data_IF_740578883741
#
_entry.id   IF_740578883741
#
_cell.length_a   1.000
_cell.length_b   1.000
_cell.length_c   1.000
_cell.angle_alpha   90.00
_cell.angle_beta   90.00
_cell.angle_gamma   90.00
#
_symmetry.space_group_name_H-M   'P 1'
#
loop_
_entity.id
_entity.type
_entity.pdbx_description
1 polymer ?
#
# COMPACT_ATOMS: atom_id res chain seq x y z
N UNK A 1 39.54 25.12 -6.27
CA UNK A 1 38.23 25.00 -5.75
C UNK A 1 37.94 23.76 -6.65
N UNK A 2 37.54 22.33 -5.78
CA UNK A 2 37.36 21.34 -7.07
C UNK A 2 35.57 22.04 -6.62
N UNK A 3 34.19 21.39 -7.68
CA UNK A 3 32.83 21.75 -7.47
C UNK A 3 32.29 20.67 -6.96
N UNK A 4 32.01 20.20 -5.42
CA UNK A 4 31.26 19.16 -5.26
C UNK A 4 29.85 18.81 -5.77
N UNK A 5 29.24 20.04 -5.83
CA UNK A 5 27.70 19.94 -5.99
C UNK A 5 27.12 18.46 -7.04
N UNK A 6 28.12 18.37 -8.27
CA UNK A 6 27.48 17.03 -8.83
C UNK A 6 27.29 15.76 -7.72
N UNK A 7 28.36 15.47 -6.70
CA UNK A 7 28.44 14.49 -6.56
C UNK A 7 27.23 14.12 -4.99
N UNK A 8 26.91 15.24 -4.18
CA UNK A 8 25.54 15.09 -3.57
C UNK A 8 24.59 14.70 -4.26
N UNK A 9 24.11 15.35 -5.30
CA UNK A 9 22.86 14.80 -6.75
C UNK A 9 22.99 13.25 -6.53
N UNK A 10 24.25 12.79 -7.37
CA UNK A 10 24.52 11.57 -7.14
C UNK A 10 23.94 10.80 -5.83
N UNK A 11 24.84 10.86 -5.01
CA UNK A 11 24.20 10.37 -3.68
C UNK A 11 22.75 9.93 -3.09
N UNK A 12 21.59 11.65 -3.94
CA UNK A 12 20.70 11.53 -3.79
C UNK A 12 19.97 11.06 -4.72
N UNK A 13 20.07 10.82 -5.46
CA UNK A 13 19.50 10.34 -6.69
C UNK A 13 19.86 8.63 -6.57
N UNK A 14 21.03 7.81 -6.10
CA UNK A 14 21.63 6.89 -5.54
C UNK A 14 20.15 6.20 -4.08
N UNK A 15 19.79 7.28 -3.67
CA UNK A 15 19.01 7.34 -2.70
C UNK A 15 17.56 7.07 -2.71
N UNK A 16 17.36 7.63 -3.73
CA UNK A 16 15.94 7.89 -4.12
C UNK A 16 15.94 5.79 -5.10
N UNK A 17 17.15 5.80 -6.05
CA UNK A 17 16.93 4.37 -6.14
C UNK A 17 16.97 3.27 -5.75
N UNK A 18 18.15 3.32 -4.12
CA UNK A 18 17.68 2.57 -3.63
C UNK A 18 16.48 2.05 -2.39
N UNK A 19 15.69 3.37 -2.24
CA UNK A 19 14.50 3.38 -2.06
C UNK A 19 13.12 2.57 -2.52
N UNK A 20 13.59 3.22 -4.11
CA UNK A 20 12.10 2.73 -5.01
C UNK A 20 12.69 1.01 -5.37
N UNK A 21 14.37 0.86 -5.37
CA UNK A 21 14.51 -0.83 -5.68
C UNK A 21 14.47 -1.58 -4.71
N UNK A 22 14.15 -1.03 -3.64
CA UNK A 22 14.05 -1.43 -2.30
C UNK A 22 12.87 -2.88 -2.01
N UNK A 23 11.74 -1.44 -2.75
CA UNK A 23 10.32 -2.39 -2.77
C UNK A 23 10.47 -3.25 -3.75
N UNK A 24 11.09 -3.36 -5.11
CA UNK A 24 11.10 -4.29 -6.15
C UNK A 24 11.29 -5.72 -6.04
N UNK A 25 12.58 -5.48 -4.61
CA UNK A 25 12.90 -6.73 -4.26
C UNK A 25 11.82 -7.66 -3.15
N UNK A 26 11.08 -7.38 -2.67
CA UNK A 26 10.13 -7.85 -1.57
C UNK A 26 9.36 -9.03 -2.09
N UNK A 27 8.98 -9.10 -3.35
CA UNK A 27 7.78 -9.76 -3.68
C UNK A 27 8.03 -11.08 -3.93
N UNK A 28 9.42 -11.30 -4.06
CA UNK A 28 10.12 -13.04 -4.26
C UNK A 28 10.33 -13.95 -3.17
N UNK A 29 10.56 -13.84 -1.87
CA UNK A 29 10.50 -15.02 -0.78
C UNK A 29 9.49 -15.16 0.48
N UNK A 30 8.53 -15.36 -0.43
CA UNK A 30 7.38 -15.94 0.19
C UNK A 30 7.57 -18.18 -0.38
N UNK A 31 8.40 -18.77 -0.17
CA UNK A 31 8.49 -19.86 -0.48
C UNK A 31 8.93 -20.88 0.02
N UNK A 32 8.33 -20.98 1.42
CA UNK A 32 7.99 -23.38 1.91
C UNK A 32 9.56 -23.71 1.87
N UNK A 33 10.10 -24.04 3.32
CA UNK A 33 10.70 -24.74 3.76
C UNK A 33 10.25 -25.95 4.44
N UNK A 34 10.30 -27.29 4.10
CA UNK A 34 9.44 -27.90 5.38
C UNK A 34 10.89 -28.22 6.29
N UNK A 35 10.11 -28.79 7.62
CA UNK A 35 11.36 -28.84 8.63
C UNK A 35 11.60 -30.49 8.71
N UNK A 36 12.66 -30.41 9.65
CA UNK A 36 12.95 -31.58 10.61
C UNK A 36 13.83 -31.51 12.03
N UNK A 37 13.09 -32.80 12.80
CA UNK A 37 12.85 -32.37 14.26
C UNK A 37 14.38 -32.94 14.53
N UNK A 38 14.76 -32.79 15.85
CA UNK A 38 15.29 -33.55 16.99
C UNK A 38 15.37 -32.50 18.19
N UNK A 39 14.73 -33.03 19.48
CA UNK A 39 15.25 -33.56 20.60
C UNK A 39 16.80 -32.90 20.95
N UNK A 40 16.86 -32.74 22.20
CA UNK A 40 15.96 -32.71 23.59
C UNK A 40 16.89 -32.53 24.78
N UNK A 41 15.92 -32.00 25.98
CA UNK A 41 16.61 -31.78 27.29
C UNK A 41 17.43 -30.48 27.57
N UNK A 42 17.62 -29.97 28.66
CA UNK A 42 17.27 -29.93 29.69
C UNK A 42 16.91 -28.86 30.77
N UNK A 43 16.43 -29.60 31.96
CA UNK A 43 15.83 -28.81 33.36
C UNK A 43 16.10 -27.64 33.88
N UNK A 44 15.73 -26.41 34.74
CA UNK A 44 16.46 -25.58 35.07
C UNK A 44 16.39 -25.88 36.53
N UNK A 45 17.41 -24.82 37.17
CA UNK A 45 17.57 -24.86 38.51
C UNK A 45 17.20 -23.42 39.11
N UNK A 46 16.53 -23.13 40.47
CA UNK A 46 16.50 -22.02 40.97
C UNK A 46 17.36 -22.10 42.36
N UNK A 47 17.91 -21.05 42.53
CA UNK A 47 18.42 -20.59 44.34
C UNK A 47 18.23 -19.25 44.24
N UNK A 48 18.47 -18.86 45.91
CA UNK A 48 17.56 -17.37 46.28
C UNK A 48 19.22 -17.04 47.73
N UNK A 49 19.23 -16.10 47.77
CA UNK A 49 18.32 -14.63 47.75
C UNK A 49 19.60 -13.08 48.38
N UNK A 50 18.85 -12.38 48.45
CA UNK A 50 19.11 -10.85 49.38
C UNK A 50 19.97 -10.00 49.46
N UNK A 51 20.31 -9.15 49.43
CA UNK A 51 21.02 -7.96 50.74
C UNK A 51 19.40 -6.72 50.57
N UNK A 52 19.60 -5.49 51.82
CA UNK A 52 18.39 -4.93 51.87
C UNK A 52 19.58 -3.80 52.36
N UNK A 53 18.96 -2.64 51.93
CA UNK A 53 18.98 -1.57 52.56
C UNK A 53 18.02 0.02 51.89
N UNK A 54 17.18 0.03 52.47
CA UNK A 54 15.65 1.73 52.43
C UNK A 54 16.14 2.83 52.75
N UNK A 55 14.82 3.21 52.40
CA UNK A 55 14.30 4.76 52.52
C UNK A 55 15.20 5.95 52.29
N UNK A 56 14.54 7.16 52.47
CA UNK A 56 13.72 7.85 52.26
C UNK A 56 13.56 9.11 51.06
N UNK A 57 12.72 9.78 50.57
CA UNK A 57 11.20 10.42 50.83
C UNK A 57 10.34 11.23 49.64
N UNK A 58 9.70 11.46 49.79
CA UNK A 58 8.72 12.39 48.88
C UNK A 58 8.30 13.54 49.62
N UNK A 59 7.98 14.66 49.20
CA UNK A 59 7.25 15.80 49.41
C UNK A 59 6.43 15.82 47.67
N UNK A 60 5.48 16.79 48.23
CA UNK A 60 4.17 16.36 47.47
C UNK A 60 4.15 17.41 46.17
N UNK A 61 2.55 17.19 45.92
CA UNK A 61 2.42 17.27 43.94
C UNK A 61 1.78 19.02 44.25
N UNK A 62 2.01 19.97 43.40
CA UNK A 62 0.79 21.19 43.55
C UNK A 62 -0.08 21.20 42.48
N UNK A 63 -1.21 21.88 42.51
CA UNK A 63 -2.71 21.70 41.80
C UNK A 63 -2.60 22.33 40.72
N UNK A 64 -3.43 21.25 39.76
CA UNK A 64 -3.93 22.64 38.33
C UNK A 64 -5.04 23.71 38.24
N UNK A 65 -4.57 24.33 37.89
CA UNK A 65 -6.12 25.58 37.43
C UNK A 65 -6.65 25.54 36.29
N UNK A 66 -7.56 25.29 36.11
CA UNK A 66 -8.59 25.34 35.08
C UNK A 66 -8.47 26.31 33.94
N UNK A 67 -9.54 26.40 33.08
CA UNK A 67 -8.96 27.75 31.70
C UNK A 67 -9.36 29.00 31.34
N UNK A 68 -8.41 29.14 30.47
CA UNK A 68 -8.87 30.97 30.51
C UNK A 68 -8.82 31.01 28.78
N UNK A 69 -9.33 31.85 28.35
CA UNK A 69 -9.83 32.12 27.01
C UNK A 69 -8.87 32.31 26.20
N UNK A 70 -9.27 31.93 24.71
CA UNK A 70 -8.73 32.54 23.51
C UNK A 70 -8.47 34.17 23.46
N UNK A 71 -7.47 34.51 22.99
CA UNK A 71 -7.40 35.95 21.91
C UNK A 71 -7.73 35.39 20.39
N UNK A 72 -8.35 35.97 19.85
CA UNK A 72 -8.55 35.87 18.50
C UNK A 72 -7.31 35.82 17.16
N UNK A 73 -6.89 35.66 16.42
CA UNK A 73 -5.74 35.44 15.88
C UNK A 73 -6.09 36.12 14.41
N UNK A 74 -6.33 37.34 14.20
CA UNK A 74 -6.58 38.16 12.82
C UNK A 74 -5.06 38.91 12.44
N UNK A 75 -4.38 37.93 11.08
CA UNK A 75 -3.49 38.24 10.52
C UNK A 75 -3.35 39.03 9.12
N UNK A 76 -3.43 40.47 8.95
CA UNK A 76 -3.31 41.06 8.08
C UNK A 76 -2.22 40.84 7.40
N UNK A 77 -2.04 41.09 6.05
CA UNK A 77 -0.95 41.44 5.52
C UNK A 77 -0.74 43.00 4.55
N UNK A 78 0.69 43.37 4.45
CA UNK A 78 0.61 44.62 4.84
C UNK A 78 1.19 45.44 3.37
N UNK A 79 0.67 45.31 2.36
CA UNK A 79 0.79 46.16 1.04
C UNK A 79 0.36 47.58 1.23
N UNK A 80 0.65 48.22 0.37
CA UNK A 80 0.72 49.47 0.28
C UNK A 80 0.04 50.28 -0.45
N UNK A 81 -0.11 51.45 0.02
CA UNK A 81 -1.51 52.33 -0.54
C UNK A 81 -0.91 53.36 -1.58
N UNK A 82 -1.70 54.78 -2.48
CA UNK A 82 -2.38 55.35 -2.76
C UNK A 82 -2.72 55.90 -4.01
N UNK A 83 -3.52 56.16 -4.74
CA UNK A 83 -5.02 56.38 -4.32
C UNK A 83 -6.23 55.97 -5.20
N UNK A 84 -7.76 55.92 -4.60
CA UNK A 84 -8.69 56.16 -4.93
C UNK A 84 -8.73 57.08 -7.12
N UNK A 85 -9.85 57.13 -7.48
CA UNK A 85 -11.35 56.61 -7.46
C UNK A 85 -12.40 55.93 -8.20
N UNK A 86 -13.63 55.90 -8.73
CA UNK A 86 -14.30 54.70 -8.74
C UNK A 86 -15.58 55.45 -10.13
N UNK A 87 -16.59 55.03 -10.59
CA UNK A 87 -17.10 53.56 -10.49
C UNK A 87 -17.70 52.83 -12.07
N UNK A 88 -19.02 52.20 -12.01
CA UNK A 88 -19.62 51.53 -12.67
C UNK A 88 -19.15 50.19 -13.43
N UNK A 89 -19.90 48.94 -13.54
CA UNK A 89 -21.00 48.90 -13.35
C UNK A 89 -21.53 47.34 -13.11
N UNK A 90 -22.80 46.99 -12.79
CA UNK A 90 -23.48 45.86 -12.05
C UNK A 90 -22.59 44.48 -12.86
N UNK A 91 -22.69 43.46 -11.88
CA UNK A 91 -23.65 42.10 -11.89
C UNK A 91 -23.77 41.05 -10.96
N UNK A 92 -24.48 40.73 -10.14
CA UNK A 92 -24.84 39.20 -9.40
C UNK A 92 -24.13 38.63 -8.87
N UNK A 93 -24.35 38.16 -7.59
CA UNK A 93 -23.47 37.09 -7.04
C UNK A 93 -24.17 35.42 -7.43
N UNK A 94 -23.40 34.49 -7.64
CA UNK A 94 -23.98 32.78 -7.11
C UNK A 94 -22.51 32.31 -6.63
N UNK A 95 -22.92 31.27 -5.18
CA UNK A 95 -21.95 31.10 -4.67
C UNK A 95 -21.84 29.50 -4.94
N UNK A 96 -20.89 29.14 -5.02
CA UNK A 96 -20.77 27.00 -5.06
C UNK A 96 -20.03 26.87 -4.14
N UNK A 97 -20.15 25.73 -3.54
CA UNK A 97 -19.94 24.44 -2.51
C UNK A 97 -19.61 23.44 -2.79
N UNK A 98 -18.38 23.12 -2.39
CA UNK A 98 -17.86 21.79 -2.63
C UNK A 98 -19.25 20.57 -2.26
N UNK A 99 -19.36 19.57 -2.38
CA UNK A 99 -19.29 18.04 -2.21
C UNK A 99 -19.25 17.00 -2.61
N UNK A 100 -18.52 15.89 -1.66
CA UNK A 100 -18.10 15.19 -1.80
C UNK A 100 -19.27 13.93 -2.41
N UNK A 101 -18.88 12.93 -3.36
CA UNK A 101 -19.66 11.65 -3.83
C UNK A 101 -20.52 11.14 -2.57
N UNK A 102 -21.71 10.75 -2.36
CA UNK A 102 -22.36 10.14 -1.62
C UNK A 102 -22.93 8.44 -1.42
N UNK A 103 -22.65 7.91 -0.58
CA UNK A 103 -22.75 6.49 -0.34
C UNK A 103 -24.19 5.85 -0.41
N UNK A 104 -23.92 4.70 -1.46
CA UNK A 104 -25.38 4.07 -1.78
C UNK A 104 -25.58 2.93 -0.66
N UNK A 105 -26.48 2.47 0.22
CA UNK A 105 -26.69 1.82 0.91
C UNK A 105 -28.49 1.57 0.79
N UNK A 106 -29.07 0.15 0.08
CA UNK A 106 -30.79 -0.08 0.50
C UNK A 106 -30.97 -0.92 0.57
N UNK A 107 -32.14 -1.14 1.33
CA UNK A 107 -32.60 -2.17 2.26
C UNK A 107 -33.35 -3.53 1.03
N UNK A 108 -33.73 -4.57 1.65
CA UNK A 108 -33.89 -5.65 0.99
C UNK A 108 -35.62 -5.50 0.82
N UNK A 109 -36.18 -6.57 -0.48
CA UNK A 109 -37.16 -6.37 -1.23
C UNK A 109 -38.29 -7.35 -0.30
N UNK A 110 -39.52 -6.83 -0.05
CA UNK A 110 -40.72 -7.96 -0.16
C UNK A 110 -41.13 -9.30 -0.85
N UNK A 111 -41.68 -10.04 -0.03
CA UNK A 111 -41.94 -11.56 -0.61
C UNK A 111 -43.53 -11.80 -0.90
N UNK A 112 -43.64 -11.86 -2.02
CA UNK A 112 -44.80 -12.46 -2.65
C UNK A 112 -44.65 -14.08 -3.48
N UNK A 113 -45.58 -14.82 -3.38
CA UNK A 113 -45.63 -16.64 -3.49
C UNK A 113 -46.42 -15.49 -5.07
N UNK A 114 -46.62 -16.54 -5.93
CA UNK A 114 -48.04 -17.58 -5.97
C UNK A 114 -47.91 -18.51 -6.62
N UNK A 115 -48.41 -20.05 -5.71
CA UNK A 115 -49.28 -20.93 -5.85
C UNK A 115 -48.80 -22.26 -6.90
N UNK A 116 -49.16 -23.35 -6.63
CA UNK A 116 -49.05 -24.67 -7.54
C UNK A 116 -50.77 -25.04 -8.57
N UNK A 117 -50.13 -25.37 -9.36
CA UNK A 117 -51.24 -26.74 -10.13
C UNK A 117 -50.78 -27.66 -10.69
N UNK A 118 -50.98 -28.59 -10.26
CA UNK A 118 -51.18 -29.78 -11.44
C UNK A 118 -52.35 -29.84 -12.20
N UNK A 119 -52.04 -30.99 -12.94
CA UNK A 119 -52.87 -32.11 -13.18
C UNK A 119 -52.25 -33.39 -14.07
N UNK A 120 -52.94 -34.81 -13.71
CA UNK A 120 -52.34 -35.86 -13.75
C UNK A 120 -52.58 -36.81 -15.50
N UNK A 121 -51.38 -37.68 -15.59
CA UNK A 121 -51.95 -38.99 -16.12
C UNK A 121 -52.68 -39.25 -17.06
N UNK A 122 -52.37 -39.70 -18.29
CA UNK A 122 -53.83 -40.78 -18.54
C UNK A 122 -52.11 -41.90 -19.47
N UNK A 123 -52.86 -43.40 -19.55
CA UNK A 123 -52.13 -44.63 -19.77
C UNK A 123 -52.92 -45.57 -20.69
N UNK A 124 -52.50 -46.39 -22.13
CA UNK A 124 -53.44 -47.60 -22.51
C UNK A 124 -52.35 -48.11 -23.35
N UNK A 125 -53.23 -49.43 -23.46
CA UNK A 125 -52.67 -50.57 -24.10
C UNK A 125 -53.44 -51.29 -24.54
N UNK A 126 -53.01 -52.51 -25.63
CA UNK A 126 -51.90 -53.44 -25.62
C UNK A 126 -51.98 -53.81 -27.32
N UNK A 127 -51.21 -54.87 -28.16
CA UNK A 127 -50.86 -55.94 -27.30
C UNK A 127 -49.18 -56.09 -28.58
N UNK A 128 -48.21 -56.83 -28.51
CA UNK A 128 -47.90 -57.91 -28.27
C UNK A 128 -48.53 -59.50 -28.80
N UNK A 129 -48.02 -59.73 -29.78
CA UNK A 129 -47.05 -61.35 -30.50
C UNK A 129 -46.36 -61.13 -31.40
N UNK A 130 -45.41 -62.34 -31.78
CA UNK A 130 -45.75 -63.61 -30.78
C UNK A 130 -43.71 -64.63 -31.38
N UNK A 131 -43.62 -65.50 -30.41
CA UNK A 131 -42.76 -66.19 -30.93
C UNK A 131 -42.84 -67.33 -32.14
N UNK A 132 -42.31 -68.39 -32.87
CA UNK A 132 -40.93 -68.88 -32.17
C UNK A 132 -40.24 -69.72 -32.78
N UNK A 133 -39.03 -70.16 -33.11
CA UNK A 133 -38.47 -71.28 -33.50
C UNK A 133 -37.12 -72.08 -33.29
N UNK A 134 -36.84 -72.96 -32.86
CA UNK A 134 -35.71 -73.70 -32.46
C UNK A 134 -35.90 -74.74 -33.22
N UNK A 135 -34.59 -75.60 -33.40
CA UNK A 135 -34.30 -77.50 -33.05
C UNK A 135 -32.62 -77.21 -33.07
N UNK A 136 -32.40 -78.45 -32.19
CA UNK A 136 -31.18 -78.61 -32.43
C UNK A 136 -30.76 -80.96 -33.22
N UNK A 137 -29.36 -80.72 -33.73
CA UNK A 137 -28.97 -81.89 -33.44
C UNK A 137 -27.10 -81.72 -33.82
N UNK A 138 -26.24 -82.26 -33.23
CA UNK A 138 -26.32 -83.09 -32.56
C UNK A 138 -24.57 -83.84 -31.78
N UNK A 139 -24.33 -84.55 -30.71
CA UNK A 139 -22.97 -84.61 -30.17
C UNK A 139 -22.75 -86.30 -30.82
N UNK A 140 -21.05 -86.61 -30.82
CA UNK A 140 -20.88 -87.70 -30.18
C UNK A 140 -19.30 -87.75 -28.96
N UNK A 141 -18.98 -89.10 -28.59
CA UNK A 141 -18.07 -88.47 -28.05
C UNK A 141 -17.87 -90.53 -28.01
N UNK A 142 -16.63 -91.13 -27.28
CA UNK A 142 -15.32 -90.21 -26.44
C UNK A 142 -14.09 -90.40 -26.81
N UNK A 143 -12.83 -89.99 -26.80
CA UNK A 143 -12.00 -90.07 -26.31
C UNK A 143 -10.82 -89.09 -25.68
N UNK A 144 -9.62 -89.76 -24.45
CA UNK A 144 -8.98 -89.40 -23.48
C UNK A 144 -7.79 -88.57 -23.54
N UNK A 145 -7.62 -87.91 -22.41
CA UNK A 145 -6.23 -87.46 -22.07
C UNK A 145 -5.57 -86.35 -22.62
N UNK A 146 -5.40 -85.26 -22.22
CA UNK A 146 -4.42 -84.30 -22.01
C UNK A 146 -4.40 -83.45 -21.53
N UNK A 147 -3.63 -82.62 -20.34
CA UNK A 147 -4.95 -81.95 -18.79
C UNK A 147 -4.44 -80.45 -19.31
N UNK A 148 -5.53 -79.94 -18.67
CA UNK A 148 -5.21 -77.78 -18.18
C UNK A 148 -4.40 -77.50 -18.43
N UNK A 149 -4.43 -76.48 -19.62
CA UNK A 149 -3.65 -75.09 -19.45
C UNK A 149 -4.08 -74.20 -18.57
N UNK A 150 -4.48 -74.79 -17.03
CA UNK A 150 -4.43 -73.52 -16.25
C UNK A 150 -4.13 -72.06 -16.54
N UNK A 151 -4.70 -70.87 -16.34
CA UNK A 151 -4.84 -69.40 -16.81
C UNK A 151 -3.62 -69.22 -16.82
N UNK A 152 -3.16 -68.52 -17.75
CA UNK A 152 -2.19 -67.35 -17.46
C UNK A 152 -2.72 -66.28 -16.75
N UNK A 153 -1.88 -66.03 -15.49
CA UNK A 153 -2.32 -64.85 -14.97
C UNK A 153 -2.24 -63.58 -15.62
N UNK A 154 -3.15 -62.66 -16.09
CA UNK A 154 -3.04 -61.71 -16.88
C UNK A 154 -1.90 -60.49 -16.09
N UNK A 155 -0.92 -60.00 -16.57
CA UNK A 155 0.22 -59.21 -16.40
C UNK A 155 -0.65 -57.82 -15.29
N UNK A 156 0.16 -58.22 -14.35
CA UNK A 156 -0.45 -56.75 -13.40
C UNK A 156 -0.29 -55.77 -13.56
N UNK A 157 -1.16 -54.97 -14.20
CA UNK A 157 -1.30 -53.25 -14.49
C UNK A 157 -0.12 -52.89 -13.77
N UNK A 158 0.73 -52.11 -15.01
CA UNK A 158 1.65 -51.52 -14.26
C UNK A 158 2.02 -49.44 -14.64
N UNK A 159 0.38 -49.18 -15.70
CA UNK A 159 0.34 -48.14 -15.35
C UNK A 159 -1.43 -47.87 -15.02
N UNK A 160 -1.81 -46.74 -14.39
CA UNK A 160 -3.07 -46.21 -14.76
C UNK A 160 -3.47 -45.21 -15.77
N UNK A 161 -4.83 -45.50 -16.20
CA UNK A 161 -5.45 -45.05 -17.40
C UNK A 161 -6.19 -43.65 -16.56
N UNK A 162 -5.87 -42.41 -17.46
CA UNK A 162 -6.56 -41.51 -17.24
C UNK A 162 -7.43 -40.80 -18.46
N UNK A 163 -8.93 -40.70 -18.16
CA UNK A 163 -9.72 -40.09 -19.08
C UNK A 163 -9.92 -38.71 -18.45
N UNK A 164 -9.95 -37.53 -19.68
CA UNK A 164 -10.12 -36.73 -19.45
C UNK A 164 -11.47 -36.26 -20.40
N UNK A 165 -12.15 -35.21 -19.61
CA UNK A 165 -13.58 -34.78 -20.02
C UNK A 165 -13.68 -33.38 -20.11
N UNK A 166 -14.58 -32.66 -20.85
CA UNK A 166 -14.70 -31.59 -20.49
C UNK A 166 -16.39 -30.95 -20.54
N UNK A 167 -16.71 -29.80 -20.43
CA UNK A 167 -18.28 -29.51 -20.95
C UNK A 167 -18.06 -28.47 -21.71
N UNK A 168 -16.40 -28.20 -22.29
CA UNK A 168 -16.80 -27.14 -23.51
C UNK A 168 -15.75 -28.01 -24.27
N UNK A 169 -16.21 -27.44 -25.95
CA UNK A 169 -14.82 -28.27 -27.18
C UNK A 169 -13.94 -27.37 -27.11
N UNK A 170 -12.89 -27.61 -27.43
CA UNK A 170 -11.38 -26.77 -27.83
C UNK A 170 -10.98 -25.97 -27.02
N UNK A 171 -10.70 -26.46 -25.78
CA UNK A 171 -10.11 -26.50 -24.72
C UNK A 171 -8.48 -27.31 -24.33
N UNK A 172 -7.80 -26.99 -24.20
CA UNK A 172 -6.70 -27.28 -23.51
C UNK A 172 -5.79 -28.03 -22.58
N UNK A 173 -5.52 -29.53 -22.43
CA UNK A 173 -5.26 -29.69 -21.24
C UNK A 173 -3.68 -29.89 -21.18
N UNK A 174 -3.22 -28.90 -19.83
CA UNK A 174 -1.85 -29.77 -19.26
C UNK A 174 -1.92 -29.78 -18.08
N UNK A 175 -0.61 -31.13 -17.83
CA UNK A 175 -0.37 -32.44 -16.68
C UNK A 175 1.22 -32.10 -16.60
N UNK A 176 1.03 -31.92 -15.43
CA UNK A 176 2.68 -31.50 -14.31
C UNK A 176 3.52 -30.11 -15.51
N UNK A 177 2.80 -29.42 -15.74
CA UNK A 177 3.44 -28.25 -16.65
C UNK A 177 3.84 -28.34 -18.50
N UNK A 178 3.09 -29.62 -18.92
CA UNK A 178 3.24 -30.35 -20.12
C UNK A 178 1.87 -30.46 -20.74
N UNK A 179 1.76 -29.70 -21.94
CA UNK A 179 0.48 -29.88 -22.49
C UNK A 179 0.43 -30.79 -23.28
N UNK A 180 -0.80 -31.57 -23.83
CA UNK A 180 -1.20 -32.23 -24.18
C UNK A 180 -2.35 -32.21 -25.27
N UNK A 181 -2.69 -31.09 -25.28
CA UNK A 181 -4.27 -30.68 -26.54
C UNK A 181 -5.71 -31.06 -25.85
N UNK A 182 -6.33 -30.62 -26.38
CA UNK A 182 -7.85 -30.94 -25.81
C UNK A 182 -8.09 -32.00 -25.19
N UNK A 183 -9.20 -31.91 -24.66
CA UNK A 183 -10.19 -32.92 -23.98
C UNK A 183 -10.86 -34.03 -24.86
N UNK A 184 -11.73 -35.26 -24.34
CA UNK A 184 -11.70 -36.10 -24.84
C UNK A 184 -10.11 -36.76 -25.42
N UNK A 185 -9.83 -36.87 -24.15
CA UNK A 185 -8.02 -37.30 -24.17
C UNK A 185 -8.28 -38.27 -23.24
N UNK A 186 -7.66 -39.93 -23.70
CA UNK A 186 -7.26 -40.95 -22.77
C UNK A 186 -5.74 -41.17 -22.64
N UNK A 187 -5.22 -41.18 -21.73
CA UNK A 187 -3.62 -41.29 -21.23
C UNK A 187 -3.33 -42.25 -20.19
N UNK A 188 -2.54 -43.18 -20.78
CA UNK A 188 -1.45 -43.99 -19.54
C UNK A 188 -0.82 -43.14 -18.95
N UNK A 189 -0.30 -43.29 -17.66
CA UNK A 189 0.49 -42.80 -16.67
C UNK A 189 1.27 -43.60 -15.98
N UNK A 190 2.66 -43.78 -15.20
CA UNK A 190 2.94 -44.55 -14.21
C UNK A 190 2.42 -43.98 -12.74
N UNK A 191 2.46 -44.60 -11.87
CA UNK A 191 1.90 -44.21 -10.79
C UNK A 191 2.78 -42.94 -9.82
N UNK A 192 2.03 -42.35 -9.57
CA UNK A 192 2.29 -41.21 -9.09
C UNK A 192 1.32 -39.87 -8.70
N UNK A 193 1.42 -38.26 -8.78
CA UNK A 193 0.92 -37.31 -8.83
C UNK A 193 0.95 -36.60 -9.90
N UNK A 194 0.03 -35.92 -10.07
CA UNK A 194 -0.72 -35.44 -11.65
C UNK A 194 -1.50 -33.86 -11.02
N UNK A 195 -1.26 -32.90 -11.61
CA UNK A 195 -1.26 -31.74 -11.28
C UNK A 195 -2.04 -31.73 -12.46
N UNK A 196 -3.30 -31.15 -12.89
CA UNK A 196 -4.42 -31.10 -14.39
C UNK A 196 -4.56 -29.91 -14.43
N UNK A 197 -4.14 -29.68 -15.24
CA UNK A 197 -5.34 -28.48 -15.30
C UNK A 197 -5.87 -28.45 -17.09
N UNK A 198 -7.25 -27.38 -16.82
CA UNK A 198 -7.79 -27.20 -18.09
C UNK A 198 -8.49 -26.24 -18.51
N UNK A 199 -7.79 -25.77 -19.38
CA UNK A 199 -7.59 -24.05 -19.74
C UNK A 199 -8.46 -24.10 -21.18
N UNK A 200 -8.79 -22.97 -21.35
CA UNK A 200 -9.68 -22.35 -22.29
C UNK A 200 -9.82 -20.61 -22.17
N UNK A 201 -9.39 -20.39 -23.39
CA UNK A 201 -9.92 -18.64 -23.98
C UNK A 201 -11.58 -18.09 -23.60
N UNK A 202 -11.46 -17.30 -22.75
CA UNK A 202 -13.00 -17.00 -22.49
C UNK A 202 -13.94 -18.03 -21.33
N UNK A 203 -12.77 -18.76 -20.79
CA UNK A 203 -13.49 -19.67 -19.57
C UNK A 203 -12.43 -19.73 -18.69
N UNK A 204 -13.06 -19.60 -17.41
CA UNK A 204 -12.38 -19.79 -15.92
C UNK A 204 -11.63 -20.92 -16.53
N UNK A 205 -10.06 -21.38 -15.72
CA UNK A 205 -9.41 -22.63 -15.37
C UNK A 205 -9.90 -23.54 -14.42
N UNK A 206 -9.85 -24.69 -14.78
CA UNK A 206 -10.52 -25.94 -13.94
C UNK A 206 -9.53 -26.31 -14.10
N UNK A 207 -8.97 -26.90 -12.28
CA UNK A 207 -7.28 -27.54 -12.01
C UNK A 207 -7.68 -28.52 -11.03
N UNK A 208 -7.15 -29.81 -11.24
CA UNK A 208 -7.46 -30.63 -9.96
C UNK A 208 -5.83 -31.76 -10.18
N UNK A 209 -4.85 -31.79 -8.38
CA UNK A 209 -4.50 -32.93 -8.31
C UNK A 209 -4.94 -34.01 -8.32
N UNK A 210 -4.38 -35.25 -8.81
CA UNK A 210 -4.81 -36.15 -8.49
C UNK A 210 -4.01 -37.62 -8.31
N UNK A 211 -3.68 -38.86 -7.55
CA UNK A 211 -2.95 -39.48 -7.08
C UNK A 211 -2.95 -41.26 -7.65
N UNK A 212 -2.31 -41.48 -8.70
CA UNK A 212 -2.72 -42.21 -9.50
C UNK A 212 -1.93 -43.91 -8.83
N UNK A 213 -2.37 -44.98 -9.01
CA UNK A 213 -2.03 -46.03 -8.33
C UNK A 213 -1.62 -47.45 -9.96
N UNK A 214 -1.19 -48.33 -9.97
CA UNK A 214 -0.82 -49.19 -10.98
C UNK A 214 -2.74 -50.04 -11.27
N UNK A 215 -2.85 -50.14 -12.19
CA UNK A 215 -4.29 -50.60 -12.62
C UNK A 215 -5.65 -49.49 -12.20
N UNK A 216 -5.28 -48.41 -11.79
CA UNK A 216 -6.52 -47.35 -11.84
C UNK A 216 -6.82 -47.04 -12.84
N UNK A 217 -8.19 -46.85 -12.68
CA UNK A 217 -9.16 -46.23 -14.07
C UNK A 217 -10.06 -44.96 -13.37
N UNK A 218 -9.25 -43.81 -14.14
CA UNK A 218 -9.81 -42.41 -13.15
C UNK A 218 -10.44 -41.80 -14.27
N UNK A 219 -11.90 -41.59 -14.58
CA UNK A 219 -12.47 -40.44 -14.87
C UNK A 219 -13.03 -38.87 -14.58
N UNK A 220 -11.96 -37.77 -14.75
CA UNK A 220 -11.95 -36.42 -14.86
C UNK A 220 -13.18 -36.01 -15.62
N UNK A 221 -14.20 -34.87 -15.09
CA UNK A 221 -14.61 -33.97 -15.79
C UNK A 221 -14.74 -32.49 -15.40
N UNK A 222 -13.70 -31.76 -15.95
CA UNK A 222 -13.37 -30.31 -15.89
C UNK A 222 -14.68 -29.68 -16.11
N UNK A 223 -15.49 -29.01 -15.05
CA UNK A 223 -16.39 -27.53 -15.72
C UNK A 223 -16.03 -26.83 -15.67
N UNK A 224 -15.76 -25.64 -16.99
CA UNK A 224 -15.14 -24.65 -17.25
C UNK A 224 -16.05 -23.51 -17.11
N UNK A 225 -16.38 -22.69 -16.47
CA UNK A 225 -17.42 -21.59 -16.49
C UNK A 225 -16.92 -20.59 -17.70
N UNK A 226 -17.98 -20.22 -18.75
CA UNK A 226 -17.19 -19.15 -19.41
C UNK A 226 -17.31 -17.96 -18.78
N UNK A 227 -16.37 -16.88 -19.37
CA UNK A 227 -16.15 -15.68 -18.80
C UNK A 227 -17.61 -14.74 -19.48
N UNK A 228 -18.34 -14.77 -19.02
CA UNK A 228 -20.11 -14.28 -19.28
C UNK A 228 -19.73 -12.91 -19.63
N UNK A 229 -19.18 -12.34 -21.19
CA UNK A 229 -19.08 -10.80 -21.73
C UNK A 229 -20.40 -9.92 -21.15
N UNK A 230 -19.98 -9.09 -20.31
CA UNK A 230 -20.69 -8.31 -19.36
C UNK A 230 -20.49 -6.79 -20.01
N UNK A 231 -21.27 -6.67 -21.12
CA UNK A 231 -21.68 -5.08 -21.59
C UNK A 231 -22.66 -4.24 -20.77
N UNK A 232 -22.56 -3.23 -20.12
CA UNK A 232 -23.23 -2.35 -19.93
C UNK A 232 -23.12 -0.84 -20.39
N UNK A 233 -24.69 -1.01 -20.80
CA UNK A 233 -25.16 0.94 -21.90
C UNK A 233 -26.17 1.29 -21.18
N UNK A 234 -26.19 2.65 -21.82
CA UNK A 234 -27.34 3.38 -21.39
C UNK A 234 -28.74 2.75 -20.18
N UNK A 235 -28.18 2.46 -19.08
CA UNK A 235 -29.14 1.74 -18.44
C UNK A 235 -29.54 0.80 -18.14
N UNK A 236 -28.96 -0.24 -18.96
CA UNK A 236 -29.07 -1.63 -19.28
C UNK A 236 -27.85 -2.92 -19.33
N UNK A 237 -28.22 -4.03 -18.71
CA UNK A 237 -27.11 -5.19 -18.74
C UNK A 237 -27.30 -5.73 -20.31
N UNK A 238 -26.24 -6.12 -21.07
CA UNK A 238 -26.44 -6.96 -22.81
C UNK A 238 -26.99 -8.47 -21.51
N UNK A 239 -28.10 -8.61 -21.89
CA UNK A 239 -28.19 -10.37 -21.56
C UNK A 239 -28.69 -10.46 -20.33
N UNK A 240 -28.69 -9.68 -19.41
CA UNK A 240 -29.28 -9.68 -18.10
C UNK A 240 -27.95 -9.93 -17.38
N UNK A 241 -26.97 -10.41 -17.63
CA UNK A 241 -25.79 -11.07 -16.99
C UNK A 241 -24.83 -10.00 -16.37
N UNK A 242 -24.22 -9.92 -14.89
CA UNK A 242 -23.93 -8.97 -14.46
C UNK A 242 -22.50 -9.40 -13.77
N UNK A 243 -21.94 -10.23 -13.77
CA UNK A 243 -20.70 -11.37 -13.38
C UNK A 243 -19.72 -11.82 -14.42
N UNK A 244 -18.75 -11.38 -14.63
CA UNK A 244 -17.97 -11.63 -15.48
C UNK A 244 -16.99 -10.66 -16.08
N UNK A 245 -16.48 -10.96 -17.04
CA UNK A 245 -15.49 -9.83 -18.02
C UNK A 245 -15.97 -8.73 -18.93
N UNK A 246 -16.16 -7.37 -18.58
CA UNK A 246 -16.38 -6.67 -19.77
C UNK A 246 -16.26 -5.20 -19.84
N UNK A 247 -17.41 -4.52 -20.27
CA UNK A 247 -17.77 -3.25 -20.44
C UNK A 247 -18.65 -2.69 -19.76
N UNK A 248 -18.72 -1.05 -18.96
CA UNK A 248 -19.44 -0.45 -18.42
C UNK A 248 -19.35 0.93 -19.04
N UNK A 249 -20.67 1.89 -19.54
CA UNK A 249 -20.63 3.17 -20.17
C UNK A 249 -21.95 3.43 -19.46
N UNK A 250 -22.30 4.46 -18.14
CA UNK A 250 -23.18 5.04 -18.41
C UNK A 250 -23.84 6.50 -19.10
N UNK A 251 -24.61 7.15 -18.79
CA UNK A 251 -25.39 8.49 -18.76
C UNK A 251 -24.57 9.63 -18.84
N UNK A 252 -23.71 9.07 -17.60
CA UNK A 252 -22.91 10.55 -16.75
C UNK A 252 -21.46 10.53 -17.74
N UNK A 253 -21.28 9.09 -18.21
CA UNK A 253 -20.30 8.97 -19.03
C UNK A 253 -18.70 8.27 -18.44
N UNK A 254 -19.17 7.18 -17.40
CA UNK A 254 -17.92 6.92 -16.68
C UNK A 254 -17.99 6.09 -17.54
N UNK A 255 -16.82 5.87 -17.89
CA UNK A 255 -16.35 4.15 -18.70
C UNK A 255 -15.72 3.41 -18.02
N UNK A 256 -16.01 2.22 -17.82
CA UNK A 256 -15.38 0.55 -16.96
C UNK A 256 -14.44 -0.07 -17.59
N UNK A 257 -13.53 -1.08 -17.63
CA UNK A 257 -13.24 -2.35 -18.58
C UNK A 257 -12.76 -3.12 -17.45
N UNK A 258 -13.04 -4.15 -17.00
CA UNK A 258 -12.74 -5.04 -15.97
C UNK A 258 -13.95 -5.85 -15.79
N UNK A 259 -13.37 -6.60 -14.44
CA UNK A 259 -14.07 -8.00 -13.76
C UNK A 259 -15.77 -7.45 -13.13
N UNK A 260 -16.60 -7.93 -13.41
CA UNK A 260 -17.69 -7.93 -12.49
C UNK A 260 -18.26 -8.50 -11.53
N UNK A 261 -18.86 -8.51 -10.61
CA UNK A 261 -20.01 -9.28 -9.49
C UNK A 261 -21.11 -8.58 -9.17
N UNK A 262 -22.16 -9.31 -9.46
CA UNK A 262 -23.32 -8.54 -9.22
C UNK A 262 -23.44 -7.30 -9.57
N UNK A 263 -22.89 -6.92 -10.83
CA UNK A 263 -23.18 -5.63 -11.34
C UNK A 263 -22.27 -4.43 -10.72
N UNK A 264 -20.92 -5.28 -9.45
CA UNK A 264 -20.24 -4.14 -8.84
C UNK A 264 -19.10 -4.43 -9.30
N UNK A 265 -17.94 -3.33 -9.86
CA UNK A 265 -16.17 -3.62 -10.21
C UNK A 265 -15.61 -4.77 -9.16
N UNK A 266 -15.04 -5.44 -9.64
CA UNK A 266 -14.26 -5.89 -8.82
C UNK A 266 -13.28 -6.71 -9.41
N UNK A 267 -11.96 -6.83 -8.22
CA UNK A 267 -10.57 -7.13 -9.10
C UNK A 267 -10.09 -6.74 -10.06
N UNK A 268 -9.21 -6.78 -10.90
CA UNK A 268 -8.13 -5.54 -11.70
C UNK A 268 -9.22 -5.38 -13.00
N UNK A 269 -9.55 -3.54 -13.03
CA UNK A 269 -9.93 -3.11 -13.75
C UNK A 269 -9.83 -1.65 -13.92
N UNK A 270 -9.88 -0.94 -15.06
CA UNK A 270 -9.44 0.38 -15.87
C UNK A 270 -10.84 1.33 -15.83
N UNK A 271 -11.05 2.11 -14.94
CA UNK A 271 -12.09 3.42 -15.19
C UNK A 271 -11.53 4.33 -15.59
N UNK A 272 -12.35 5.17 -16.56
CA UNK A 272 -12.24 6.95 -16.80
C UNK A 272 -13.19 7.39 -16.76
N UNK A 273 -13.41 8.60 -15.75
CA UNK A 273 -14.10 9.42 -15.45
C UNK A 273 -14.30 10.72 -16.43
N UNK A 274 -15.63 10.99 -16.30
CA UNK A 274 -16.25 12.21 -16.97
C UNK A 274 -15.71 13.34 -16.79
N UNK A 275 -14.96 13.59 -15.79
CA UNK A 275 -13.69 14.71 -15.39
C UNK A 275 -12.26 14.52 -15.79
N UNK A 276 -12.44 13.54 -16.56
CA UNK A 276 -10.85 13.01 -17.34
C UNK A 276 -10.15 12.89 -16.25
N UNK A 277 -10.39 12.20 -15.19
CA UNK A 277 -9.64 11.24 -14.15
C UNK A 277 -9.63 9.40 -14.86
N UNK A 278 -8.14 9.05 -14.29
CA UNK A 278 -8.08 7.55 -14.72
C UNK A 278 -7.74 6.38 -13.76
N UNK A 279 -8.42 5.69 -13.13
CA UNK A 279 -7.81 4.87 -12.54
C UNK A 279 -7.63 3.52 -13.00
N UNK A 280 -6.56 2.34 -12.67
CA UNK A 280 -5.91 1.62 -13.53
C UNK A 280 -5.47 -0.04 -11.80
N UNK A 281 -6.37 -0.80 -11.34
CA UNK A 281 -5.74 -1.19 -10.07
C UNK A 281 -6.94 -1.98 -9.95
N UNK A 282 -6.95 -2.90 -8.69
CA UNK A 282 -7.74 -3.48 -8.12
C UNK A 282 -8.94 -2.86 -7.61
N UNK A 283 -10.50 -3.13 -7.67
CA UNK A 283 -11.53 -3.02 -7.17
C UNK A 283 -12.21 -3.92 -6.04
N UNK A 284 -12.98 -3.73 -5.24
CA UNK A 284 -13.89 -4.29 -4.50
C UNK A 284 -14.74 -3.93 -4.17
N UNK A 285 -15.89 -5.03 -4.54
CA UNK A 285 -17.48 -4.14 -4.44
C UNK A 285 -18.03 -2.53 -4.89
N UNK A 286 -17.46 -2.44 -5.78
CA UNK A 286 -17.19 -0.86 -6.78
C UNK A 286 -16.42 0.01 -6.01
N UNK A 287 -15.53 -0.17 -5.46
CA UNK A 287 -14.37 0.84 -4.87
C UNK A 287 -13.35 0.50 -4.76
N UNK A 288 -12.06 1.38 -5.40
CA UNK A 288 -10.83 1.00 -5.72
C UNK A 288 -10.29 0.43 -4.56
N UNK A 289 -9.60 -0.33 -4.23
CA UNK A 289 -8.33 -1.25 -3.45
C UNK A 289 -7.42 -2.21 -4.03
N UNK A 290 -6.28 -2.60 -2.98
CA UNK A 290 -5.08 -2.91 -2.87
C UNK A 290 -4.46 -2.45 -3.86
N UNK A 291 -3.29 -2.72 -4.91
CA UNK A 291 -2.49 -2.09 -5.17
C UNK A 291 -2.93 -1.31 -6.90
N UNK A 292 -2.89 0.20 -7.09
CA UNK A 292 -3.50 0.78 -8.18
C UNK A 292 -2.94 1.82 -8.32
N UNK A 293 -3.00 2.80 -9.90
CA UNK A 293 -2.87 3.85 -10.14
C UNK A 293 -3.70 4.75 -10.76
N UNK A 294 -4.12 6.18 -9.94
CA UNK A 294 -4.57 6.90 -10.09
C UNK A 294 -4.20 8.39 -11.18
N UNK A 295 -4.59 8.26 -12.23
CA UNK A 295 -4.03 9.78 -12.94
C UNK A 295 -5.33 11.03 -12.63
N UNK A 296 -4.99 11.87 -12.55
CA UNK A 296 -5.71 13.00 -12.27
C UNK A 296 -5.60 14.07 -13.59
N UNK A 297 -6.81 14.51 -14.43
CA UNK A 297 -6.98 15.22 -15.25
C UNK A 297 -6.16 16.43 -15.11
N UNK A 298 -5.87 16.97 -13.96
CA UNK A 298 -4.86 18.04 -13.42
C UNK A 298 -3.81 17.43 -12.95
N UNK A 299 -3.20 16.96 -13.59
CA UNK A 299 -1.62 16.24 -13.92
C UNK A 299 -1.36 15.63 -12.57
N UNK A 300 -1.79 15.85 -11.57
CA UNK A 300 -1.56 14.84 -10.49
C UNK A 300 -1.56 13.31 -10.39
N UNK A 301 -0.73 12.67 -10.13
CA UNK A 301 -0.51 11.13 -10.15
C UNK A 301 0.01 10.30 -8.92
N UNK A 302 -1.18 9.83 -8.65
CA UNK A 302 -0.98 8.17 -7.35
C UNK A 302 -0.50 6.87 -7.71
N UNK A 303 0.41 6.59 -7.45
CA UNK A 303 0.89 4.77 -7.18
C UNK A 303 0.75 4.09 -5.81
N UNK A 304 0.47 3.19 -5.71
CA UNK A 304 -0.07 2.00 -4.50
C UNK A 304 -0.97 1.60 -3.97
N UNK A 305 -0.83 1.34 -2.56
CA UNK A 305 -2.21 0.87 -2.63
C UNK A 305 -2.98 1.53 -2.09
N UNK A 306 -4.72 1.14 -2.09
CA UNK A 306 -5.76 1.99 -1.63
C UNK A 306 -7.03 1.13 -0.47
N UNK A 307 -7.67 1.61 0.10
CA UNK A 307 -8.56 0.97 0.62
C UNK A 307 -9.53 2.06 0.81
N UNK A 308 -11.04 1.40 0.92
CA UNK A 308 -12.39 1.96 0.36
C UNK A 308 -12.08 3.17 0.03
N UNK A 309 -11.75 2.99 -1.66
CA UNK A 309 -11.78 4.46 -2.31
C UNK A 309 -10.71 5.26 -2.25
N UNK A 310 -9.93 5.35 -0.66
CA UNK A 310 -8.62 6.20 -0.41
C UNK A 310 -7.03 5.62 -0.74
N UNK A 311 -6.28 6.51 -0.09
CA UNK A 311 -4.99 5.58 -0.81
C UNK A 311 -4.94 5.45 0.81
N UNK A 312 -3.68 4.50 0.86
CA UNK A 312 -3.78 3.66 2.28
C UNK A 312 -2.87 2.55 2.24
N UNK A 313 -1.66 2.44 2.94
CA UNK A 313 -0.94 1.46 3.09
C UNK A 313 0.57 2.42 1.88
N UNK A 314 1.09 1.39 1.40
CA UNK A 314 2.39 2.05 0.75
C UNK A 314 1.90 2.56 -0.45
N UNK A 315 2.75 4.16 -0.73
CA UNK A 315 2.44 4.36 -2.03
C UNK A 315 3.32 5.88 -1.93
N UNK A 316 3.28 6.18 -3.57
CA UNK A 316 3.57 7.48 -3.74
C UNK A 316 2.63 8.75 -4.97
N UNK A 317 2.90 9.34 -4.24
CA UNK A 317 1.51 10.62 -4.70
C UNK A 317 3.19 11.92 -5.49
N UNK A 318 2.59 12.21 -6.84
CA UNK A 318 3.09 13.22 -7.95
C UNK A 318 2.14 14.18 -7.58
N UNK A 319 2.38 15.75 -7.24
CA UNK A 319 1.20 16.61 -7.27
C UNK A 319 1.24 16.88 -9.16
N UNK A 320 0.53 18.15 -9.05
CA UNK A 320 0.33 19.11 -10.11
C UNK A 320 1.40 20.07 -10.51
N UNK A 321 1.86 20.47 -9.54
CA UNK A 321 3.51 21.20 -9.08
C UNK A 321 4.38 20.55 -10.15
N UNK A 322 4.63 19.16 -8.92
CA UNK A 322 6.49 18.55 -9.44
C UNK A 322 6.43 17.78 -8.07
N UNK A 323 6.12 18.02 -6.59
CA UNK A 323 6.18 18.07 -5.83
C UNK A 323 5.85 16.30 -5.48
N UNK A 324 6.74 15.42 -5.25
CA UNK A 324 6.63 13.95 -5.16
C UNK A 324 6.80 13.51 -3.52
N UNK A 325 5.56 12.75 -2.71
CA UNK A 325 5.79 12.54 -1.40
C UNK A 325 5.30 10.96 -1.85
N UNK A 326 6.38 10.40 -1.25
CA UNK A 326 6.64 8.58 -0.61
C UNK A 326 6.43 8.35 0.43
N UNK A 327 6.00 7.10 1.29
CA UNK A 327 5.76 6.27 2.36
C UNK A 327 4.34 5.54 2.51
N UNK A 328 4.08 5.41 3.99
CA UNK A 328 2.89 5.41 4.49
C UNK A 328 1.76 6.09 4.40
N UNK A 329 1.00 5.65 3.81
CA UNK A 329 -0.74 6.52 3.67
C UNK A 329 -1.86 5.56 4.59
N UNK A 330 -2.70 6.80 5.18
CA UNK A 330 -3.76 6.72 6.24
C UNK A 330 -4.54 7.04 5.48
N UNK A 331 -6.00 6.68 5.39
CA UNK A 331 -7.32 7.48 4.74
C UNK A 331 -7.14 8.81 3.67
N UNK A 332 -6.15 8.37 3.16
CA UNK A 332 -6.01 9.63 2.39
C UNK A 332 -4.82 10.92 2.79
N UNK A 333 -3.96 10.12 3.75
CA UNK A 333 -3.08 11.43 4.09
C UNK A 333 -1.63 10.74 4.94
N UNK A 334 -0.94 11.17 4.34
CA UNK A 334 0.60 10.64 4.53
C UNK A 334 0.92 10.58 6.00
N UNK A 335 0.96 9.43 6.89
CA UNK A 335 0.92 9.49 8.28
C UNK A 335 1.81 8.22 8.61
N UNK A 336 2.98 8.25 9.11
CA UNK A 336 3.86 7.67 9.59
C UNK A 336 5.37 7.72 8.74
N UNK A 337 6.20 7.29 8.41
CA UNK A 337 7.56 7.75 7.51
C UNK A 337 7.22 7.49 6.26
N UNK A 338 8.11 8.55 5.58
CA UNK A 338 7.92 8.95 4.11
C UNK A 338 9.11 9.77 3.67
N UNK A 339 8.81 10.59 2.79
CA UNK A 339 9.45 11.78 2.07
C UNK A 339 8.65 12.65 1.24
N UNK A 340 9.18 13.97 1.13
CA UNK A 340 8.64 14.70 0.27
C UNK A 340 10.08 14.93 -1.02
N UNK A 341 9.71 15.16 -1.83
CA UNK A 341 11.02 15.84 -3.18
C UNK A 341 10.02 17.25 -3.72
N UNK A 342 10.09 18.17 -3.47
CA UNK A 342 10.50 19.68 -3.81
C UNK A 342 10.53 19.67 -5.47
N UNK A 343 9.84 20.45 -6.39
CA UNK A 343 10.28 21.00 -7.38
C UNK A 343 11.01 22.02 -7.04
N UNK A 344 11.44 22.53 -6.29
CA UNK A 344 12.33 23.82 -5.98
C UNK A 344 13.33 22.80 -5.59
N UNK A 345 13.88 22.00 -5.33
CA UNK A 345 15.13 21.21 -5.25
C UNK A 345 15.19 20.31 -3.69
N UNK A 346 13.76 21.00 -2.84
CA UNK A 346 13.72 20.68 -1.18
C UNK A 346 13.27 19.23 -1.17
N UNK A 347 14.59 18.90 0.09
CA UNK A 347 14.21 17.54 0.00
C UNK A 347 13.65 16.84 1.53
N UNK A 348 12.58 16.91 1.97
CA UNK A 348 12.47 15.92 2.93
C UNK A 348 12.38 14.33 3.86
N UNK A 349 13.08 13.71 4.51
CA UNK A 349 12.88 12.21 4.99
C UNK A 349 12.91 12.18 6.31
N UNK A 350 11.45 11.45 7.11
CA UNK A 350 11.54 11.60 8.25
C UNK A 350 9.92 11.05 8.26
N UNK A 351 9.38 11.41 9.94
CA UNK A 351 8.39 11.10 10.24
C UNK A 351 7.13 12.25 9.76
N UNK A 352 5.81 11.97 9.44
CA UNK A 352 4.46 12.55 8.72
C UNK A 352 3.36 11.92 9.87
N UNK A 353 2.85 13.23 9.91
CA UNK A 353 1.25 13.07 10.51
C UNK A 353 0.45 13.94 9.77
N UNK A 354 -0.48 13.21 9.20
CA UNK A 354 -1.88 13.81 8.87
C UNK A 354 -1.51 14.53 7.61
N UNK A 355 -0.15 14.60 6.68
CA UNK A 355 0.53 15.10 5.47
C UNK A 355 1.70 16.28 5.92
N UNK A 356 1.54 16.51 7.68
CA UNK A 356 2.54 17.35 7.98
C UNK A 356 3.82 16.59 9.14
N UNK A 357 4.95 17.31 8.90
CA UNK A 357 6.49 17.22 8.81
C UNK A 357 6.23 16.69 10.71
N UNK A 358 6.52 15.48 11.54
CA UNK A 358 6.24 15.44 12.59
C UNK A 358 7.04 14.18 13.27
N UNK A 359 8.16 14.35 14.29
CA UNK A 359 9.26 13.73 14.98
C UNK A 359 9.96 13.92 14.34
N UNK A 360 10.95 12.91 14.44
CA UNK A 360 12.35 13.19 13.68
C UNK A 360 12.16 13.08 12.25
N UNK A 361 12.96 13.48 12.01
CA UNK A 361 13.40 14.01 10.19
C UNK A 361 14.59 14.93 9.72
N UNK A 362 14.94 15.06 8.64
CA UNK A 362 16.06 15.65 7.84
C UNK A 362 15.72 16.31 7.05
N UNK A 363 15.59 17.90 6.50
CA UNK A 363 15.25 18.35 5.67
C UNK A 363 16.14 19.29 4.87
N UNK A 364 16.64 18.85 4.01
CA UNK A 364 17.43 19.74 2.46
C UNK A 364 16.62 20.50 2.04
N UNK A 365 17.51 22.05 1.50
CA UNK A 365 17.63 22.68 0.56
C UNK A 365 17.97 23.04 -0.91
N UNK A 366 18.06 23.18 -1.72
CA UNK A 366 18.77 23.38 -3.28
C UNK A 366 19.59 24.97 -2.94
N UNK A 367 19.52 25.30 -2.13
CA UNK A 367 20.39 26.34 -1.48
C UNK A 367 21.75 25.80 -0.76
N UNK A 368 21.75 24.59 -0.23
CA UNK A 368 22.81 24.62 0.56
C UNK A 368 22.29 24.12 2.05
N UNK A 369 21.08 24.50 2.59
CA UNK A 369 20.17 24.93 3.95
C UNK A 369 19.79 23.25 4.00
N UNK A 370 20.22 22.79 5.22
CA UNK A 370 20.24 21.13 6.03
C UNK A 370 19.90 21.59 7.49
N UNK A 371 18.58 21.03 7.52
CA UNK A 371 17.94 20.68 9.22
C UNK A 371 17.82 18.86 9.24
N UNK A 372 18.42 18.98 10.91
CA UNK A 372 18.34 17.48 11.40
C UNK A 372 17.56 17.59 13.20
N UNK A 373 16.89 16.86 13.19
CA UNK A 373 16.40 16.88 14.53
C UNK A 373 14.80 16.71 13.97
N UNK A 374 13.71 17.00 15.43
CA UNK A 374 12.53 17.00 15.77
C UNK A 374 11.73 18.00 14.97
N UNK A 375 10.30 17.61 14.29
CA UNK A 375 9.66 18.21 13.82
C UNK A 375 7.73 18.23 14.62
N UNK A 376 7.05 19.20 14.49
CA UNK A 376 5.94 19.22 14.94
C UNK A 376 5.00 19.97 14.18
N UNK A 377 4.09 19.70 13.50
CA UNK A 377 2.87 20.37 12.69
C UNK A 377 3.93 20.87 11.70
N UNK A 378 4.55 20.65 10.89
CA UNK A 378 5.35 20.80 10.03
C UNK A 378 6.15 21.87 10.29
N UNK A 379 7.40 22.52 11.81
CA UNK A 379 8.01 23.53 11.94
C UNK A 379 8.93 22.33 12.73
N UNK A 380 9.87 23.08 13.13
CA UNK A 380 10.95 22.71 13.90
C UNK A 380 11.15 22.60 15.41
N UNK A 381 11.23 21.59 16.10
CA UNK A 381 10.45 21.41 17.50
C UNK A 381 11.78 20.49 18.26
N UNK A 382 11.54 20.47 19.33
CA UNK A 382 12.79 20.01 20.33
C UNK A 382 14.01 20.11 20.04
N UNK A 383 15.19 19.40 19.77
CA UNK A 383 16.68 19.19 19.41
C UNK A 383 16.49 19.27 18.23
N UNK A 384 17.80 19.70 17.94
CA UNK A 384 18.00 19.66 16.40
C UNK A 384 19.40 20.80 16.00
N UNK A 385 19.88 20.57 14.50
CA UNK A 385 20.91 21.01 13.96
C UNK A 385 20.82 21.74 12.48
N UNK A 386 20.47 23.10 12.54
CA UNK A 386 20.42 23.47 10.91
C UNK A 386 21.55 24.48 10.45
N UNK A 387 22.10 23.80 9.11
CA UNK A 387 23.37 24.52 8.63
C UNK A 387 22.75 25.77 7.56
N UNK A 388 22.74 26.65 7.76
CA UNK A 388 22.49 27.73 6.71
C UNK A 388 23.31 27.97 5.46
N UNK A 389 22.51 28.79 4.49
CA UNK A 389 23.10 28.97 2.82
C UNK A 389 24.41 29.85 3.31
N UNK A 390 24.91 30.62 4.32
CA UNK A 390 25.97 31.46 4.32
C UNK A 390 27.11 30.45 5.14
N UNK A 391 26.96 28.78 5.36
CA UNK A 391 28.01 28.42 6.40
C UNK A 391 27.42 28.19 7.99
N UNK A 392 26.87 29.69 8.66
CA UNK A 392 26.35 29.09 9.93
C UNK A 392 25.96 27.64 10.15
N UNK A 393 25.76 27.64 11.35
CA UNK A 393 25.57 26.33 11.98
C UNK A 393 24.76 26.99 13.37
N UNK A 394 23.56 26.17 13.71
CA UNK A 394 22.88 25.94 15.13
C UNK A 394 23.13 25.09 15.33
N UNK A 395 22.97 24.47 16.87
CA UNK A 395 22.88 23.04 17.06
C UNK A 395 22.07 23.64 18.44
N UNK A 396 21.05 22.98 18.51
CA UNK A 396 20.32 23.05 20.54
C UNK A 396 18.71 22.95 20.09
N UNK A 397 17.94 23.70 20.90
CA UNK A 397 16.35 23.35 21.25
C UNK A 397 15.98 24.94 19.62
N UNK A 398 14.64 23.97 19.43
CA UNK A 398 13.69 25.06 18.51
C UNK A 398 12.44 24.64 19.31
N UNK A 399 11.67 25.85 18.90
CA UNK A 399 10.66 25.94 19.31
C UNK A 399 9.96 26.62 18.18
N UNK A 400 8.38 26.17 17.70
CA UNK A 400 7.39 26.78 16.18
C UNK A 400 8.97 26.92 15.01
N UNK A 401 9.28 26.42 15.12
CA UNK A 401 10.25 26.68 13.89
C UNK A 401 11.86 27.90 14.73
N UNK A 402 11.80 28.54 15.69
CA UNK A 402 12.66 29.57 15.99
C UNK A 402 13.64 29.18 16.91
N UNK A 403 14.34 29.55 17.36
CA UNK A 403 15.82 29.11 18.14
C UNK A 403 15.23 29.24 19.81
N UNK A 404 15.17 28.16 20.24
CA UNK A 404 14.63 28.11 21.92
C UNK A 404 15.84 27.32 22.53
N UNK A 405 15.48 27.46 24.06
CA UNK A 405 15.76 26.63 25.03
C UNK A 405 17.56 26.70 25.20
N UNK A 406 18.24 26.28 25.64
CA UNK A 406 19.82 26.16 25.21
C UNK A 406 20.46 25.67 23.50
N UNK A 407 21.28 26.06 23.10
CA UNK A 407 21.83 26.28 22.18
C UNK A 407 22.91 26.48 21.90
N UNK A 408 23.83 26.61 20.16
CA UNK A 408 25.21 27.11 20.46
C UNK A 408 25.13 27.54 18.53
N UNK A 409 25.32 28.95 18.48
CA UNK A 409 25.31 29.01 17.06
C UNK A 409 26.74 29.08 16.70
N UNK A 410 27.23 28.92 15.49
CA UNK A 410 28.62 28.81 14.95
C UNK A 410 28.31 29.17 13.88
N UNK A 411 29.52 30.42 13.59
CA UNK A 411 29.73 31.17 12.20
C UNK A 411 30.77 30.38 11.57
N UNK A 412 31.12 30.55 9.79
CA UNK A 412 31.87 29.87 9.22
C UNK A 412 33.55 30.31 9.23
N UNK A 413 33.51 31.56 10.34
CA UNK A 413 34.99 31.44 11.01
C UNK A 413 35.41 30.96 12.10
N UNK A 414 34.39 30.00 12.34
CA UNK A 414 35.06 29.59 13.74
C UNK A 414 34.81 29.93 15.22
N UNK A 415 34.35 31.13 15.09
CA UNK A 415 33.29 32.35 16.41
C UNK A 415 31.93 31.19 17.02
N UNK A 416 31.81 31.16 18.21
CA UNK A 416 30.51 31.30 18.17
C UNK A 416 30.07 31.91 19.49
N UNK A 417 28.45 31.82 19.66
CA UNK A 417 27.33 32.23 20.62
C UNK A 417 27.02 30.80 21.13
N UNK A 418 27.35 30.81 22.41
CA UNK A 418 26.30 29.39 23.41
C UNK A 418 25.64 29.99 24.49
N UNK A 419 24.36 30.29 24.38
CA UNK A 419 23.65 30.70 25.29
C UNK A 419 22.01 30.32 25.45
N UNK A 420 21.08 30.62 26.33
CA UNK A 420 19.79 30.34 26.35
C UNK A 420 18.85 30.89 25.07
N UNK A 421 18.29 30.70 24.05
CA UNK A 421 17.65 31.50 23.18
C UNK A 421 16.02 31.26 23.39
N UNK A 422 15.90 32.74 23.08
CA UNK A 422 13.87 33.12 22.49
C UNK A 422 13.62 34.11 21.64
N UNK A 423 13.07 32.95 21.17
CA UNK A 423 12.23 34.02 19.66
C UNK A 423 13.52 34.20 18.61
N UNK A 424 14.58 33.33 18.15
CA UNK A 424 15.41 33.35 17.50
C UNK A 424 16.64 33.82 17.93
N UNK A 425 17.21 34.55 19.10
CA UNK A 425 17.54 35.89 19.91
C UNK A 425 18.08 35.27 21.44
N UNK A 426 19.13 35.20 21.48
CA UNK A 426 20.27 35.01 22.81
C UNK A 426 19.31 35.49 24.09
N UNK A 427 19.37 35.26 25.27
CA UNK A 427 18.56 35.60 26.17
C UNK A 427 18.84 35.30 27.50
N UNK A 428 19.32 35.88 28.96
CA UNK A 428 19.75 36.21 29.81
C UNK A 428 21.58 35.92 29.55
N UNK A 429 22.17 34.96 30.07
CA UNK A 429 23.60 34.88 29.86
C UNK A 429 24.17 33.92 28.23
N UNK A 430 24.84 34.61 27.74
CA UNK A 430 25.84 34.44 26.47
C UNK A 430 27.54 34.05 27.12
N UNK A 431 28.13 32.67 26.38
CA UNK A 431 29.19 32.89 26.27
C UNK A 431 29.70 32.94 24.61
N UNK A 432 30.00 33.73 24.59
CA UNK A 432 31.02 34.34 23.12
C UNK A 432 32.52 33.65 23.29
N UNK A 433 32.71 33.18 21.82
CA UNK A 433 33.92 32.37 21.05
C UNK A 433 34.45 33.49 20.26
N UNK A 434 35.66 33.61 20.38
CA UNK A 434 36.03 34.75 18.94
C UNK A 434 36.76 33.71 17.98
N UNK A 435 36.99 33.86 16.94
CA UNK A 435 38.05 32.92 15.45
C UNK A 435 39.27 31.90 16.54
N UNK A 436 39.88 33.22 17.31
CA UNK A 436 40.82 33.37 17.56
C UNK A 436 40.95 32.58 19.16
N UNK A 437 39.82 31.59 19.83
CA UNK A 437 39.22 31.64 20.57
C UNK A 437 39.60 31.68 21.94
N UNK A 438 39.14 33.29 22.16
CA UNK A 438 38.85 33.87 23.21
C UNK A 438 37.45 34.28 23.52
N UNK A 439 37.88 33.39 24.99
CA UNK A 439 36.28 33.53 25.25
C UNK A 439 35.84 35.01 26.42
N UNK A 440 34.69 35.46 26.03
CA UNK A 440 33.77 36.39 26.77
C UNK A 440 32.60 35.67 27.28
N UNK A 441 31.74 36.56 28.37
CA UNK A 441 30.78 36.35 29.32
C UNK A 441 29.70 37.46 28.59
N UNK A 442 28.52 37.56 28.18
CA UNK A 442 27.70 38.70 27.95
C UNK A 442 26.32 38.65 28.39
N UNK A 443 25.66 39.67 28.70
CA UNK A 443 24.10 39.36 28.76
C UNK A 443 23.30 40.21 28.03
N UNK A 444 22.33 39.63 27.96
CA UNK A 444 21.09 40.67 27.18
C UNK A 444 20.30 41.79 27.78
N UNK A 445 20.61 41.66 28.89
CA UNK A 445 20.40 42.74 30.00
C UNK A 445 21.63 43.75 29.34
N UNK A 446 22.52 43.63 28.84
CA UNK A 446 23.73 44.66 29.25
C UNK A 446 24.40 44.74 27.63
N UNK A 447 23.37 45.34 26.96
CA UNK A 447 23.84 45.41 25.38
C UNK A 447 25.20 45.84 25.14
N UNK A 448 25.88 45.45 24.26
CA UNK A 448 27.36 45.85 24.09
C UNK A 448 28.58 45.63 25.08
N UNK A 449 28.03 45.17 26.31
CA UNK A 449 29.04 44.83 27.33
C UNK A 449 29.41 43.48 27.44
N UNK A 450 30.73 43.21 27.89
CA UNK A 450 31.41 41.86 27.91
C UNK A 450 32.37 41.81 29.05
N UNK A 451 32.48 40.29 29.34
CA UNK A 451 33.67 40.26 30.56
C UNK A 451 34.63 39.00 30.06
N UNK A 452 35.53 39.28 29.42
CA UNK A 452 37.09 38.31 28.88
C UNK A 452 36.82 37.13 30.09
N UNK A 453 37.11 36.12 29.86
CA UNK A 453 37.17 34.87 30.54
C UNK A 453 38.50 34.99 31.97
N UNK A 454 37.87 35.03 32.93
CA UNK A 454 38.39 35.30 34.19
C UNK A 454 39.12 36.53 34.44
N UNK A 455 37.96 37.41 33.80
CA UNK A 455 38.29 39.11 33.96
C UNK A 455 36.86 39.54 34.46
N UNK A 456 37.48 40.45 35.00
CA UNK A 456 36.05 41.30 35.93
C UNK A 456 35.89 42.54 35.51
N UNK A 457 36.97 42.81 34.44
CA UNK A 457 36.71 44.07 33.88
C UNK A 457 36.25 43.94 32.63
N UNK A 458 35.07 44.71 32.68
CA UNK A 458 34.07 45.03 31.57
C UNK A 458 35.10 45.41 30.26
N UNK A 459 34.51 45.03 28.91
CA UNK A 459 34.88 45.44 27.80
C UNK A 459 34.15 45.91 26.58
N UNK A 460 34.17 46.32 25.56
CA UNK A 460 33.34 45.98 24.70
C UNK A 460 33.40 44.50 24.31
N UNK A 461 32.01 44.03 23.87
CA UNK A 461 31.82 42.95 23.40
C UNK A 461 32.43 42.99 21.60
N UNK A 462 33.44 41.18 21.35
CA UNK A 462 33.69 41.29 20.28
C UNK A 462 32.68 41.52 18.90
N UNK A 463 33.09 41.97 17.74
CA UNK A 463 32.01 42.04 16.85
C UNK A 463 32.04 40.66 16.17
N UNK A 464 30.69 40.04 16.96
CA UNK A 464 30.55 38.80 16.34
C UNK A 464 29.08 38.51 15.63
N UNK A 465 28.95 38.20 14.69
CA UNK A 465 27.55 38.22 13.62
C UNK A 465 26.80 37.00 14.60
N UNK A 466 25.06 37.75 15.02
CA UNK A 466 24.22 36.87 15.59
C UNK A 466 24.10 37.59 17.50
N UNK A 467 25.02 38.33 17.80
CA UNK A 467 24.46 39.26 19.05
C UNK A 467 24.41 40.30 18.72
#
# INVERSE_FOLDING_TARGET
>A
MVDFRPLLFINALALMLLVTAGFASIQRETGHFPGVAAEANHTPAQTEPAAKIASADKPPEPASPAPAQKPDSVFVDKAQQIPVSPPADTATVATATDKAPEIFSVDPPDTREPETTTPATAAVTIATIDASKATTSSAPAVAETKPERKDAPEPKPVTAQLTLRSNVENDSVEINGKTYGPTRLDLEFAPGNYDIVINKEGYKSWSQTVRLSAGDDLTLRGKLEAYTRVDYQNGTWTGGVKTGDGTYIDGDGLQYTGHFINGKFEGQGIARYPNGDRYEGNWSAGEWSGEGTLRKAGGASYSGSFANGAFNGQGSLTKADGDILTGHWQDGQLDGHGSLTGDDGKLYVGGFRKGEFHGEGTLTYADGRHYEGGFSNGAYNGEGSEIFADGKKYVGNYMEGEFHGKGTLLNPNGSSIESTFRYGKPYGQAKLTTPEGEVFNARSSEPGVCYREKSYRATQCPPLEGW
#
